data_IF_810427071024
#
_entry.id   IF_810427071024
#
_cell.length_a   1.000
_cell.length_b   1.000
_cell.length_c   1.000
_cell.angle_alpha   90.00
_cell.angle_beta   90.00
_cell.angle_gamma   90.00
#
_symmetry.space_group_name_H-M   'P 1'
#
loop_
_entity.id
_entity.type
_entity.pdbx_description
1 polymer ?
#
# COMPACT_ATOMS: atom_id res chain seq x y z
N UNK A 1 2.37 3.46 -38.22
CA UNK A 1 1.15 3.70 -37.32
C UNK A 1 -0.01 2.22 -37.19
N UNK A 2 0.59 1.78 -36.38
CA UNK A 2 -0.69 0.69 -36.51
C UNK A 2 -1.53 1.15 -35.49
N UNK A 3 -2.69 0.99 -36.40
CA UNK A 3 -4.32 1.06 -36.46
C UNK A 3 -4.92 0.73 -34.98
N UNK A 4 -5.38 1.56 -33.90
CA UNK A 4 -5.95 1.10 -32.79
C UNK A 4 -7.25 0.21 -33.33
N UNK A 5 -7.30 -1.25 -32.61
CA UNK A 5 -8.49 -1.98 -32.81
C UNK A 5 -9.73 -2.35 -31.69
N UNK A 6 -10.83 -2.76 -32.45
CA UNK A 6 -11.94 -2.93 -31.02
C UNK A 6 -11.35 -3.23 -30.23
N UNK A 7 -11.14 -2.87 -28.49
CA UNK A 7 -11.01 -4.29 -27.47
C UNK A 7 -9.50 -3.86 -27.31
N UNK A 8 -8.66 -3.55 -27.93
CA UNK A 8 -7.27 -3.93 -27.85
C UNK A 8 -6.42 -1.88 -27.80
N UNK A 9 -6.66 -1.48 -26.94
CA UNK A 9 -6.30 -0.38 -26.51
C UNK A 9 -4.51 -0.26 -26.14
N UNK A 10 -4.16 -1.08 -25.70
CA UNK A 10 -2.91 -1.57 -25.09
C UNK A 10 -1.53 -1.42 -27.02
N UNK A 11 -2.29 -1.67 -28.11
CA UNK A 11 -1.19 -1.85 -29.47
C UNK A 11 -0.98 0.06 -29.80
N UNK A 12 -1.52 1.16 -29.39
CA UNK A 12 -1.24 2.04 -29.49
C UNK A 12 0.50 2.57 -29.81
N UNK A 13 0.93 2.63 -30.44
CA UNK A 13 2.33 3.28 -30.91
C UNK A 13 2.18 4.68 -31.01
N UNK A 14 2.68 5.54 -29.85
CA UNK A 14 3.12 6.86 -30.21
C UNK A 14 4.28 7.64 -28.91
N UNK A 15 5.13 7.89 -29.56
CA UNK A 15 6.47 8.30 -28.35
C UNK A 15 6.40 10.01 -28.65
N UNK A 16 5.34 10.79 -29.39
CA UNK A 16 5.42 12.10 -28.98
C UNK A 16 3.71 12.60 -28.25
N UNK A 17 3.10 13.31 -28.23
CA UNK A 17 1.83 14.47 -27.55
C UNK A 17 1.23 14.27 -29.47
N UNK A 18 1.84 14.89 -30.02
CA UNK A 18 1.35 14.93 -31.69
C UNK A 18 1.37 13.45 -31.97
N UNK A 19 1.78 12.39 -32.10
CA UNK A 19 1.74 11.43 -32.78
C UNK A 19 0.35 10.44 -31.67
N UNK A 20 0.59 10.84 -30.20
CA UNK A 20 -1.09 10.29 -29.49
C UNK A 20 -1.97 10.86 -30.05
N UNK A 21 -1.71 12.52 -30.12
CA UNK A 21 -3.28 13.04 -30.51
C UNK A 21 -3.49 12.24 -32.11
N UNK A 22 -2.99 12.75 -32.97
CA UNK A 22 -3.25 12.03 -34.12
C UNK A 22 -3.71 10.52 -34.07
N UNK A 23 -3.02 9.74 -33.51
CA UNK A 23 -3.54 8.25 -33.59
C UNK A 23 -4.74 7.93 -32.82
N UNK A 24 -5.62 9.17 -31.59
CA UNK A 24 -6.57 8.76 -31.13
C UNK A 24 -7.96 9.40 -31.71
N UNK A 25 -6.73 10.66 -32.50
CA UNK A 25 -8.04 11.50 -33.63
C UNK A 25 -8.56 10.50 -34.52
N UNK A 26 -7.96 9.42 -35.08
CA UNK A 26 -7.73 8.33 -35.87
C UNK A 26 -8.02 6.86 -35.51
N UNK A 27 -8.55 6.89 -34.04
CA UNK A 27 -9.85 5.94 -33.81
C UNK A 27 -10.27 5.70 -34.33
N UNK A 28 -10.46 4.06 -34.59
CA UNK A 28 -11.69 3.27 -35.57
C UNK A 28 -13.22 3.59 -35.28
N UNK A 29 -13.70 3.96 -34.00
CA UNK A 29 -14.55 4.08 -33.51
C UNK A 29 -15.20 4.57 -32.05
N UNK A 30 -15.95 4.51 -31.41
CA UNK A 30 -16.13 5.55 -30.67
C UNK A 30 -15.94 4.63 -29.33
N UNK A 31 -16.10 3.21 -29.50
CA UNK A 31 -14.96 2.51 -28.48
C UNK A 31 -13.56 2.74 -27.83
N UNK A 32 -12.70 2.42 -28.94
CA UNK A 32 -11.83 2.82 -29.32
C UNK A 32 -11.20 3.86 -28.20
N UNK A 33 -11.83 4.67 -28.68
CA UNK A 33 -11.41 6.34 -28.17
C UNK A 33 -12.03 5.95 -26.93
N UNK A 34 -13.43 5.74 -26.40
CA UNK A 34 -13.53 5.40 -24.60
C UNK A 34 -12.30 4.91 -24.34
N UNK A 35 -12.17 3.82 -24.43
CA UNK A 35 -10.98 2.59 -24.02
C UNK A 35 -9.81 3.52 -23.82
N UNK A 36 -9.28 4.22 -24.86
CA UNK A 36 -8.31 5.32 -24.67
C UNK A 36 -8.22 6.37 -23.15
N UNK A 37 -9.49 6.97 -23.50
CA UNK A 37 -9.96 7.80 -22.65
C UNK A 37 -10.15 7.27 -21.33
N UNK A 38 -11.07 6.12 -20.62
CA UNK A 38 -11.19 5.38 -19.56
C UNK A 38 -9.64 4.70 -18.85
N UNK A 39 -8.37 4.75 -20.03
CA UNK A 39 -6.97 4.16 -19.55
C UNK A 39 -6.33 5.49 -18.90
N UNK A 40 -6.62 6.80 -19.75
CA UNK A 40 -6.05 8.09 -19.19
C UNK A 40 -6.61 8.44 -17.92
N UNK A 41 -8.13 8.30 -17.62
CA UNK A 41 -8.81 8.40 -16.41
C UNK A 41 -8.18 7.53 -14.99
N UNK A 42 -7.73 6.42 -15.22
CA UNK A 42 -7.29 5.39 -14.10
C UNK A 42 -6.23 6.16 -13.36
N UNK A 43 -5.35 6.53 -14.09
CA UNK A 43 -4.02 7.11 -12.91
C UNK A 43 -4.94 8.91 -11.72
N UNK A 44 -5.26 9.20 -12.68
CA UNK A 44 -6.53 10.30 -11.99
C UNK A 44 -7.50 9.88 -10.78
N UNK A 45 -6.82 9.09 -9.64
CA UNK A 45 -7.49 8.86 -8.73
C UNK A 45 -7.15 10.15 -7.48
N UNK A 46 -8.62 10.02 -7.32
CA UNK A 46 -8.60 11.60 -6.48
C UNK A 46 -7.77 11.30 -5.20
N UNK A 47 -6.69 12.44 -4.99
CA UNK A 47 -5.82 12.38 -3.92
C UNK A 47 -6.07 14.39 -3.91
N UNK A 48 -6.51 14.64 -2.67
CA UNK A 48 -5.93 15.97 -1.85
C UNK A 48 -4.44 16.63 -2.18
N UNK A 49 -4.24 15.81 -2.06
CA UNK A 49 -2.10 16.15 -1.69
C UNK A 49 -1.28 15.88 -2.19
N UNK A 50 -1.44 15.54 -3.50
CA UNK A 50 -0.24 15.52 -4.53
C UNK A 50 -0.43 17.06 -5.72
N UNK A 51 0.59 18.04 -5.71
CA UNK A 51 0.44 18.75 -6.29
C UNK A 51 1.63 18.48 -7.51
N UNK A 52 1.10 18.88 -8.71
CA UNK A 52 1.59 18.79 -9.72
C UNK A 52 1.43 19.87 -10.97
N UNK A 53 2.86 20.32 -11.54
CA UNK A 53 2.43 21.33 -12.62
C UNK A 53 2.06 20.80 -13.46
N UNK A 54 0.86 21.57 -14.45
CA UNK A 54 0.56 21.15 -15.47
C UNK A 54 0.31 22.72 -16.12
N UNK A 55 0.50 23.36 -17.38
CA UNK A 55 0.24 24.48 -17.91
C UNK A 55 0.86 25.59 -17.09
N UNK A 56 2.43 25.10 -16.03
CA UNK A 56 2.70 26.48 -15.53
C UNK A 56 2.36 26.66 -14.12
N UNK A 57 1.00 25.91 -13.76
CA UNK A 57 0.85 26.17 -12.82
C UNK A 57 0.75 25.10 -11.56
N UNK A 58 0.84 25.61 -10.48
CA UNK A 58 0.65 23.70 -9.69
C UNK A 58 -0.88 23.48 -9.33
N UNK A 59 -1.29 22.28 -9.88
CA UNK A 59 -2.58 21.69 -9.64
C UNK A 59 -2.89 20.64 -8.94
N UNK A 60 -3.65 20.61 -7.88
CA UNK A 60 -4.33 19.35 -7.08
C UNK A 60 -4.88 18.55 -8.26
N UNK A 61 -4.63 17.15 -8.03
CA UNK A 61 -5.10 15.85 -8.90
C UNK A 61 -6.66 16.37 -8.98
N UNK A 62 -7.27 16.88 -8.34
CA UNK A 62 -8.83 16.77 -8.95
C UNK A 62 -8.84 18.09 -10.05
N UNK A 63 -8.03 18.81 -9.47
CA UNK A 63 -7.76 20.23 -11.50
C UNK A 63 -7.56 19.27 -12.16
N UNK A 64 -6.04 18.45 -12.23
CA UNK A 64 -6.00 17.40 -13.25
C UNK A 64 -7.18 16.54 -13.97
N UNK A 65 -7.77 16.22 -13.02
CA UNK A 65 -9.11 15.50 -13.67
C UNK A 65 -10.21 16.39 -13.97
N UNK A 66 -10.59 17.43 -13.64
CA UNK A 66 -11.15 18.51 -14.15
C UNK A 66 -10.08 18.66 -16.07
N UNK A 67 -9.13 18.99 -16.08
CA UNK A 67 -8.30 18.93 -17.10
C UNK A 67 -8.79 17.78 -18.34
N UNK A 68 -8.46 16.74 -17.65
CA UNK A 68 -9.14 15.53 -18.63
C UNK A 68 -10.31 15.57 -19.02
N UNK A 69 -11.55 15.79 -17.87
CA UNK A 69 -12.76 15.87 -18.25
C UNK A 69 -13.20 16.71 -19.53
N UNK A 70 -12.10 18.18 -19.07
CA UNK A 70 -12.44 18.94 -19.96
C UNK A 70 -11.85 18.39 -21.87
N UNK A 71 -10.63 17.87 -21.74
CA UNK A 71 -10.41 17.37 -23.09
C UNK A 71 -10.90 16.04 -23.16
N UNK A 72 -11.22 15.41 -23.03
CA UNK A 72 -12.80 14.25 -22.97
C UNK A 72 -13.74 14.61 -23.74
N UNK A 73 -14.49 15.42 -23.88
CA UNK A 73 -15.94 16.39 -24.20
C UNK A 73 -15.15 17.18 -26.04
N UNK A 74 -13.57 17.19 -26.27
CA UNK A 74 -13.44 17.91 -27.19
C UNK A 74 -12.68 17.01 -28.25
N UNK A 75 -12.96 17.18 -30.10
CA UNK A 75 -12.12 16.32 -30.79
C UNK A 75 -10.91 16.14 -30.54
N UNK A 76 -10.23 15.02 -30.13
CA UNK A 76 -8.46 14.85 -29.76
C UNK A 76 -8.05 16.40 -30.72
N UNK A 77 -8.27 16.18 -32.26
CA UNK A 77 -7.31 17.21 -32.98
C UNK A 77 -7.26 18.99 -32.18
N UNK A 78 -8.45 19.11 -31.48
CA UNK A 78 -8.81 20.43 -30.86
C UNK A 78 -7.53 20.60 -29.36
N UNK A 79 -7.52 19.44 -29.38
CA UNK A 79 -6.01 19.43 -28.14
C UNK A 79 -4.60 20.43 -27.89
N UNK A 80 -5.14 20.95 -27.38
CA UNK A 80 -3.13 21.96 -27.86
C UNK A 80 -2.59 20.99 -26.87
N UNK A 81 -0.94 21.07 -27.25
CA UNK A 81 0.34 20.75 -27.48
C UNK A 81 0.51 20.20 -25.39
N UNK A 82 0.45 20.96 -24.80
CA UNK A 82 0.18 20.77 -23.21
C UNK A 82 -0.87 19.52 -22.86
N UNK A 83 -2.14 19.37 -23.62
CA UNK A 83 -3.55 18.57 -23.12
C UNK A 83 -3.06 17.00 -24.13
N UNK A 84 -2.58 17.66 -25.15
CA UNK A 84 -1.78 16.23 -25.86
C UNK A 84 -1.10 15.46 -24.93
N UNK A 85 -0.10 16.55 -24.48
CA UNK A 85 1.36 15.62 -24.11
C UNK A 85 0.78 15.22 -22.02
N UNK A 86 -0.26 15.91 -21.64
CA UNK A 86 -1.09 15.10 -20.81
C UNK A 86 -1.89 13.97 -20.77
N UNK A 87 -2.17 14.00 -21.88
CA UNK A 87 -2.92 12.42 -22.59
C UNK A 87 -2.33 11.61 -22.52
N UNK A 88 -1.60 12.14 -23.30
CA UNK A 88 0.01 10.32 -23.63
C UNK A 88 0.56 10.64 -22.33
N UNK A 89 0.65 11.10 -21.46
CA UNK A 89 1.38 10.69 -19.73
C UNK A 89 0.75 10.06 -19.03
N UNK A 90 -0.99 9.95 -18.96
CA UNK A 90 -1.49 9.48 -18.24
C UNK A 90 -1.64 8.03 -18.97
N UNK A 91 -1.91 7.96 -20.38
CA UNK A 91 -1.92 7.14 -20.95
C UNK A 91 -0.62 5.85 -20.65
N UNK A 92 0.60 6.40 -20.83
CA UNK A 92 1.52 5.79 -20.64
C UNK A 92 1.74 5.52 -18.75
N UNK A 93 1.12 5.90 -17.74
CA UNK A 93 1.28 5.77 -16.33
C UNK A 93 0.11 4.53 -16.78
N UNK A 94 -0.62 4.56 -16.82
CA UNK A 94 -2.14 3.25 -16.89
C UNK A 94 -0.85 2.33 -17.30
N UNK A 95 -0.51 2.18 -18.96
CA UNK A 95 0.41 0.80 -19.26
C UNK A 95 1.31 0.48 -18.53
N UNK A 96 1.74 1.06 -17.40
CA UNK A 96 3.17 0.47 -16.68
C UNK A 96 2.83 0.63 -15.41
N UNK A 97 1.35 0.78 -14.98
CA UNK A 97 1.00 0.59 -13.98
C UNK A 97 1.60 1.32 -13.17
N UNK A 98 1.61 2.63 -13.25
CA UNK A 98 2.58 3.57 -12.34
C UNK A 98 1.29 4.69 -11.59
N UNK A 99 1.20 4.98 -10.50
CA UNK A 99 0.48 5.71 -9.88
C UNK A 99 1.16 7.58 -10.41
N UNK A 100 0.45 8.16 -9.91
CA UNK A 100 0.73 9.90 -10.57
C UNK A 100 1.68 10.14 -9.05
N UNK A 101 1.98 9.35 -7.88
CA UNK A 101 2.44 9.99 -6.78
C UNK A 101 4.00 9.18 -7.04
N UNK A 102 4.65 8.77 -8.26
CA UNK A 102 5.50 8.31 -8.46
C UNK A 102 6.38 9.91 -9.28
N UNK A 103 5.24 11.02 -9.55
CA UNK A 103 6.15 12.16 -10.44
C UNK A 103 5.66 12.99 -9.32
N UNK A 104 7.56 13.75 -9.39
CA UNK A 104 8.13 14.74 -8.08
C UNK A 104 6.63 15.74 -8.21
N UNK A 105 6.91 16.81 -9.29
CA UNK A 105 6.39 17.90 -9.34
C UNK A 105 5.96 18.35 -10.69
N UNK A 106 6.02 17.21 -12.06
CA UNK A 106 5.82 17.88 -12.87
C UNK A 106 4.05 16.61 -13.70
N UNK A 107 3.85 16.69 -14.35
CA UNK A 107 3.02 15.61 -15.65
C UNK A 107 2.70 16.19 -17.01
N UNK A 108 4.05 15.80 -16.97
CA UNK A 108 4.49 15.66 -18.70
C UNK A 108 5.38 14.74 -18.85
N UNK A 109 5.54 14.32 -20.34
CA UNK A 109 5.68 12.89 -20.58
C UNK A 109 6.95 13.01 -20.66
N UNK A 110 8.24 13.83 -20.74
CA UNK A 110 9.38 13.73 -19.94
C UNK A 110 9.66 13.20 -18.59
N UNK A 111 8.98 13.95 -17.46
CA UNK A 111 8.53 13.32 -16.06
C UNK A 111 8.22 11.88 -16.04
N UNK A 112 7.31 11.41 -16.68
CA UNK A 112 6.82 10.69 -16.63
C UNK A 112 8.08 9.60 -17.26
N UNK A 113 8.95 9.88 -18.64
CA UNK A 113 9.54 8.83 -18.91
C UNK A 113 10.82 8.72 -17.99
N UNK A 114 11.45 9.74 -17.19
CA UNK A 114 12.41 9.47 -16.13
C UNK A 114 11.38 8.63 -15.13
N UNK A 115 11.00 9.01 -14.60
CA UNK A 115 10.20 7.43 -13.32
C UNK A 115 10.40 6.14 -14.43
N UNK A 116 9.63 6.12 -15.71
CA UNK A 116 9.91 4.76 -15.91
C UNK A 116 11.47 4.34 -16.66
N UNK A 117 12.33 5.23 -16.55
CA UNK A 117 13.73 4.68 -17.03
C UNK A 117 14.45 4.45 -15.85
N UNK A 118 14.17 4.72 -14.94
CA UNK A 118 14.08 4.30 -13.14
C UNK A 118 13.83 3.32 -12.71
N UNK A 119 12.54 3.17 -13.33
CA UNK A 119 12.04 1.84 -12.64
C UNK A 119 12.36 0.19 -13.51
N UNK A 120 12.53 0.92 -15.03
CA UNK A 120 13.45 -0.24 -15.97
C UNK A 120 14.89 -0.54 -15.60
N UNK A 121 15.45 0.61 -14.95
CA UNK A 121 16.83 0.35 -14.72
C UNK A 121 16.89 -0.53 -12.81
N UNK A 122 16.00 0.09 -12.73
CA UNK A 122 15.68 -1.24 -11.48
C UNK A 122 15.48 -2.61 -11.48
N UNK A 123 14.07 -2.95 -12.58
CA UNK A 123 13.98 -3.98 -12.95
C UNK A 123 14.96 -4.19 -13.56
N UNK A 124 15.51 -4.47 -14.74
CA UNK A 124 16.49 -5.21 -15.57
C UNK A 124 18.09 -5.20 -14.71
N UNK A 125 18.45 -4.58 -13.41
CA UNK A 125 19.62 -4.87 -12.77
C UNK A 125 19.14 -5.93 -12.21
N UNK A 126 17.92 -6.63 -11.85
CA UNK A 126 17.69 -8.11 -11.02
C UNK A 126 17.48 -8.84 -12.08
N UNK A 127 17.00 -8.58 -13.20
CA UNK A 127 16.25 -9.67 -14.03
C UNK A 127 17.32 -9.81 -15.74
N UNK A 128 17.75 -8.74 -15.99
CA UNK A 128 18.60 -8.72 -17.44
C UNK A 128 19.12 -7.54 -17.42
N UNK A 129 20.66 -7.40 -16.49
CA UNK A 129 21.72 -6.29 -16.22
C UNK A 129 21.77 -5.47 -17.71
N UNK A 130 21.92 -6.59 -18.49
CA UNK A 130 22.59 -6.45 -19.88
C UNK A 130 21.39 -5.64 -20.75
N UNK A 131 20.02 -5.29 -20.81
CA UNK A 131 19.20 -5.26 -21.52
C UNK A 131 18.71 -3.21 -21.52
N UNK A 132 18.42 -2.75 -22.69
CA UNK A 132 18.89 -1.61 -22.65
C UNK A 132 17.37 -1.28 -22.70
N UNK A 133 16.96 -0.02 -22.38
CA UNK A 133 15.39 0.91 -22.38
C UNK A 133 15.06 1.28 -24.09
N UNK A 134 13.58 0.94 -23.95
CA UNK A 134 13.18 1.33 -25.36
C UNK A 134 13.15 3.20 -25.74
N UNK A 135 13.35 3.24 -26.59
CA UNK A 135 13.10 4.50 -26.60
C UNK A 135 12.06 5.38 -26.71
N UNK A 136 11.22 4.59 -27.19
CA UNK A 136 9.68 5.22 -27.19
C UNK A 136 8.84 5.14 -25.93
N UNK A 137 8.68 6.10 -25.60
CA UNK A 137 7.41 6.33 -24.07
C UNK A 137 6.64 5.59 -23.62
N UNK A 138 5.63 5.01 -24.61
CA UNK A 138 4.95 4.05 -24.35
C UNK A 138 5.78 2.66 -24.30
N UNK A 139 6.43 2.14 -25.41
CA UNK A 139 7.27 0.83 -25.43
C UNK A 139 8.12 1.02 -24.29
N UNK A 140 8.53 1.91 -23.64
CA UNK A 140 9.30 2.06 -22.23
C UNK A 140 7.91 1.28 -21.42
N UNK A 141 6.80 2.06 -21.10
CA UNK A 141 6.09 1.78 -20.32
C UNK A 141 5.29 0.40 -20.11
N UNK A 142 4.81 -0.03 -21.56
CA UNK A 142 4.88 -1.71 -21.59
C UNK A 142 6.09 -2.35 -21.05
N UNK A 143 7.16 -2.26 -21.55
CA UNK A 143 8.45 -3.08 -21.08
C UNK A 143 8.86 -3.16 -19.39
N UNK A 144 8.08 -2.22 -19.01
CA UNK A 144 8.00 -2.04 -17.49
C UNK A 144 7.44 -2.97 -17.05
N UNK A 145 5.92 -2.92 -17.18
CA UNK A 145 5.25 -3.11 -16.97
C UNK A 145 5.05 -5.34 -17.09
N UNK A 146 5.94 -5.55 -18.90
CA UNK A 146 6.22 -6.95 -18.55
C UNK A 146 7.39 -7.11 -17.68
N UNK A 147 8.50 -6.56 -17.01
CA UNK A 147 8.92 -6.63 -16.42
C UNK A 147 9.07 -6.92 -15.23
N UNK A 148 7.36 -6.14 -14.51
CA UNK A 148 7.01 -5.86 -13.31
C UNK A 148 6.53 -8.04 -12.60
N UNK A 149 6.34 -8.72 -13.03
CA UNK A 149 5.75 -9.96 -12.84
C UNK A 149 6.76 -10.61 -12.87
N UNK A 150 7.99 -10.60 -13.53
CA UNK A 150 8.97 -11.17 -14.00
C UNK A 150 10.37 -11.32 -12.90
N UNK A 151 10.03 -10.40 -12.37
CA UNK A 151 10.87 -9.27 -11.07
C UNK A 151 10.18 -10.48 -9.62
N UNK A 152 8.93 -10.33 -9.48
CA UNK A 152 8.26 -10.70 -8.57
C UNK A 152 7.86 -12.11 -8.15
N UNK A 153 8.93 -12.93 -9.30
CA UNK A 153 9.36 -14.38 -9.04
C UNK A 153 9.81 -14.50 -7.86
N UNK A 154 11.06 -13.42 -7.90
CA UNK A 154 12.30 -13.78 -6.75
C UNK A 154 12.03 -12.37 -5.87
N UNK A 155 11.80 -11.37 -6.04
CA UNK A 155 11.22 -10.33 -5.30
C UNK A 155 10.33 -9.34 -5.18
N UNK A 156 10.03 -9.19 -3.80
CA UNK A 156 8.97 -8.21 -3.30
C UNK A 156 9.20 -7.10 -3.83
N UNK A 157 8.17 -6.26 -4.08
CA UNK A 157 7.87 -4.80 -4.60
C UNK A 157 7.79 -4.16 -3.27
N UNK A 158 8.39 -2.85 -2.78
CA UNK A 158 7.79 -1.95 -2.22
C UNK A 158 8.18 -0.61 -2.38
N UNK A 159 6.91 0.39 -1.61
CA UNK A 159 7.24 1.32 -2.01
C UNK A 159 7.58 2.24 -1.22
N UNK A 160 8.49 3.57 -1.40
CA UNK A 160 8.94 4.23 -0.32
C UNK A 160 8.67 5.86 -0.40
N UNK A 161 8.18 6.02 0.40
CA UNK A 161 7.62 7.17 0.72
C UNK A 161 8.07 8.36 1.61
N UNK A 162 8.96 9.72 1.08
CA UNK A 162 9.22 10.46 1.86
C UNK A 162 7.94 11.73 1.82
N UNK A 163 7.58 11.75 3.14
CA UNK A 163 6.46 12.79 3.14
C UNK A 163 6.81 14.18 3.17
N UNK A 164 8.06 15.16 3.20
CA UNK A 164 8.67 16.15 2.87
C UNK A 164 8.28 16.51 1.51
N UNK A 165 8.48 15.29 0.75
CA UNK A 165 7.99 15.76 -0.66
C UNK A 165 7.40 15.15 -1.36
N UNK A 166 6.37 13.97 -0.58
CA UNK A 166 5.60 13.53 -1.17
C UNK A 166 5.87 12.94 -2.23
N UNK A 167 6.96 12.06 -2.06
CA UNK A 167 7.32 11.24 -3.79
C UNK A 167 7.50 10.22 -3.35
N UNK A 168 7.16 9.19 -4.32
CA UNK A 168 6.89 7.67 -3.94
C UNK A 168 7.93 7.18 -5.14
N UNK A 169 8.97 6.31 -4.19
CA UNK A 169 9.57 5.72 -5.43
C UNK A 169 9.44 4.02 -5.01
N UNK A 170 10.05 3.35 -5.85
CA UNK A 170 9.66 1.68 -5.93
C UNK A 170 11.01 1.27 -5.53
N UNK A 171 10.80 0.35 -4.81
CA UNK A 171 12.36 -0.37 -4.62
C UNK A 171 12.04 -2.13 -4.15
N UNK A 172 13.18 -3.09 -4.47
CA UNK A 172 13.21 -4.60 -4.90
C UNK A 172 13.61 -4.80 -3.73
N UNK A 173 13.21 -5.91 -3.24
CA UNK A 173 13.90 -6.56 -1.97
C UNK A 173 13.91 -8.56 -2.56
N UNK A 174 15.25 -9.03 -2.56
CA UNK A 174 14.95 -10.37 -2.98
C UNK A 174 14.12 -11.35 -1.39
N UNK A 175 13.05 -12.31 -2.38
CA UNK A 175 12.32 -12.75 -1.24
C UNK A 175 12.94 -13.79 -0.39
N UNK A 176 14.09 -14.16 -0.90
CA UNK A 176 15.18 -14.76 0.09
C UNK A 176 15.83 -14.11 1.43
N UNK A 177 15.77 -12.93 1.52
CA UNK A 177 16.13 -12.18 2.50
C UNK A 177 14.56 -12.33 3.75
N UNK A 178 13.38 -12.87 3.43
CA UNK A 178 12.16 -12.97 4.37
C UNK A 178 12.05 -14.21 4.74
N UNK A 179 12.94 -14.92 5.41
CA UNK A 179 12.62 -16.22 6.48
C UNK A 179 10.88 -16.18 7.25
N UNK A 180 10.09 -16.55 6.36
CA UNK A 180 8.62 -16.54 7.50
C UNK A 180 8.78 -18.30 7.97
N UNK A 181 9.55 -18.66 7.84
CA UNK A 181 9.39 -20.48 8.16
C UNK A 181 9.99 -20.37 9.61
N UNK A 182 11.35 -19.55 9.79
CA UNK A 182 10.96 -19.88 11.32
C UNK A 182 10.93 -18.53 11.90
N UNK A 183 10.46 -18.54 12.92
CA UNK A 183 10.30 -17.81 13.91
C UNK A 183 11.56 -16.83 14.43
N UNK A 184 11.43 -15.86 15.06
CA UNK A 184 12.65 -15.15 15.87
C UNK A 184 12.55 -15.58 16.71
N UNK A 185 14.21 -15.98 18.11
CA UNK A 185 13.88 -16.12 19.85
C UNK A 185 12.93 -15.36 20.21
N UNK A 186 12.49 -14.21 20.47
CA UNK A 186 11.67 -12.89 20.61
C UNK A 186 10.20 -13.30 20.74
N UNK A 187 9.74 -13.98 19.16
CA UNK A 187 8.47 -14.44 19.22
C UNK A 187 8.13 -15.92 19.41
N UNK A 188 9.55 -16.60 19.44
CA UNK A 188 9.68 -17.91 20.13
C UNK A 188 9.02 -18.19 21.58
N UNK A 189 9.84 -17.28 21.94
CA UNK A 189 9.84 -17.14 24.08
C UNK A 189 8.60 -15.92 24.46
N UNK A 190 7.83 -15.41 23.66
CA UNK A 190 7.03 -14.83 24.21
C UNK A 190 5.70 -15.83 23.67
N UNK A 191 5.48 -16.66 22.46
CA UNK A 191 4.44 -17.50 22.29
C UNK A 191 5.00 -18.86 23.07
N UNK A 192 5.67 -19.50 23.80
CA UNK A 192 6.18 -20.25 24.68
C UNK A 192 5.37 -20.11 26.02
N UNK A 193 6.30 -18.75 26.51
CA UNK A 193 5.90 -17.93 27.69
C UNK A 193 3.85 -18.11 27.87
N UNK A 194 3.28 -17.93 27.08
CA UNK A 194 1.95 -17.60 26.80
C UNK A 194 0.99 -19.05 26.35
N UNK A 195 1.80 -19.61 25.41
CA UNK A 195 1.04 -21.03 25.10
C UNK A 195 1.30 -22.22 25.40
N UNK A 196 2.26 -22.13 26.06
CA UNK A 196 3.30 -23.58 26.00
C UNK A 196 3.87 -23.54 25.38
N UNK A 197 4.74 -24.90 24.70
CA UNK A 197 5.40 -24.93 23.51
C UNK A 197 4.15 -25.65 21.92
N UNK A 198 4.30 -24.65 21.50
CA UNK A 198 3.19 -25.09 20.20
C UNK A 198 3.51 -25.69 19.55
N UNK A 199 2.73 -27.06 18.73
CA UNK A 199 3.26 -28.08 18.16
C UNK A 199 3.91 -27.40 16.68
N UNK A 200 4.61 -28.35 16.07
CA UNK A 200 4.81 -28.31 14.89
C UNK A 200 6.37 -27.52 14.23
N UNK A 201 7.18 -28.25 12.72
CA UNK A 201 8.14 -27.78 12.85
C UNK A 201 8.30 -26.29 12.12
N UNK A 202 7.61 -26.35 11.29
CA UNK A 202 7.26 -24.27 11.04
C UNK A 202 6.98 -23.63 11.65
N UNK A 203 7.50 -21.97 11.67
CA UNK A 203 6.69 -21.07 12.39
C UNK A 203 5.55 -20.89 12.12
N UNK A 204 4.65 -21.55 11.30
CA UNK A 204 3.07 -21.58 10.65
C UNK A 204 2.42 -22.32 11.20
N UNK A 205 2.83 -23.75 11.43
CA UNK A 205 2.35 -24.33 12.06
C UNK A 205 2.37 -24.34 13.66
N UNK A 206 3.05 -23.74 14.31
CA UNK A 206 3.07 -23.46 15.57
C UNK A 206 2.06 -22.00 16.03
N UNK A 207 2.34 -21.39 15.25
CA UNK A 207 1.33 -19.93 15.03
C UNK A 207 -0.04 -20.31 14.65
N UNK A 208 -0.70 -21.30 14.12
CA UNK A 208 -1.96 -21.80 14.12
C UNK A 208 -2.31 -22.59 15.43
N UNK A 209 -1.04 -23.68 15.84
CA UNK A 209 -1.41 -24.31 17.10
C UNK A 209 -1.61 -23.44 18.17
N UNK A 210 -0.78 -22.26 18.55
CA UNK A 210 -1.49 -21.10 19.32
C UNK A 210 -2.53 -20.51 19.17
N UNK A 211 -2.97 -20.40 17.92
CA UNK A 211 -4.32 -19.56 17.52
C UNK A 211 -5.10 -20.86 17.95
N UNK A 212 -5.41 -21.92 17.52
CA UNK A 212 -6.62 -22.60 18.07
C UNK A 212 -6.43 -23.30 19.24
N UNK A 213 -5.26 -23.30 20.69
CA UNK A 213 -5.69 -22.61 21.73
C UNK A 213 -6.16 -21.74 22.33
N UNK A 214 -5.84 -20.41 21.63
CA UNK A 214 -6.76 -19.32 22.34
C UNK A 214 -7.54 -19.19 22.01
N UNK A 215 -8.35 -19.57 20.66
CA UNK A 215 -9.24 -19.34 20.36
C UNK A 215 -10.72 -20.85 21.32
N UNK A 216 -9.68 -21.57 21.36
CA UNK A 216 -10.66 -22.74 22.30
C UNK A 216 -10.84 -22.19 23.66
N UNK A 217 -10.14 -21.37 24.49
CA UNK A 217 -9.83 -21.13 25.64
C UNK A 217 -10.64 -19.61 25.59
N UNK A 218 -10.30 -18.67 24.48
CA UNK A 218 -10.73 -17.00 25.42
C UNK A 218 -11.66 -16.87 24.15
N UNK A 219 -11.89 -17.83 22.93
CA UNK A 219 -13.01 -17.48 21.99
C UNK A 219 -12.69 -16.53 20.75
N UNK A 220 -11.23 -16.07 21.19
CA UNK A 220 -10.49 -15.41 20.08
C UNK A 220 -9.38 -15.79 20.22
N UNK A 221 -8.23 -15.33 19.14
CA UNK A 221 -7.04 -15.01 18.77
C UNK A 221 -6.05 -13.79 18.96
N UNK A 222 -6.43 -12.92 20.00
CA UNK A 222 -5.86 -11.30 20.15
C UNK A 222 -4.83 -11.39 21.26
N UNK A 223 -4.98 -12.99 22.14
CA UNK A 223 -3.27 -12.91 23.06
C UNK A 223 -2.49 -13.15 21.79
N UNK A 224 -2.29 -13.86 20.87
CA UNK A 224 -1.71 -14.11 20.01
C UNK A 224 -1.05 -13.37 19.55
N UNK A 225 -2.08 -12.34 18.92
CA UNK A 225 -1.49 -11.27 17.69
C UNK A 225 -1.04 -10.70 19.06
N UNK A 226 -1.20 -10.34 20.11
CA UNK A 226 -0.42 -9.46 21.07
C UNK A 226 0.49 -9.60 21.33
N UNK A 227 0.77 -11.59 21.34
CA UNK A 227 2.22 -11.75 21.67
C UNK A 227 3.32 -11.27 20.35
N UNK A 228 2.84 -12.02 19.60
CA UNK A 228 3.79 -11.53 18.00
C UNK A 228 3.73 -10.05 18.18
N UNK A 229 2.98 -8.97 18.23
CA UNK A 229 3.21 -7.83 18.41
C UNK A 229 4.42 -7.13 19.09
N UNK A 230 4.30 -7.99 20.47
CA UNK A 230 5.23 -7.47 21.54
C UNK A 230 6.51 -7.97 21.29
N UNK A 231 6.44 -8.94 20.79
CA UNK A 231 8.26 -9.66 19.95
C UNK A 231 8.56 -8.87 19.04
N UNK A 232 7.49 -8.20 18.44
CA UNK A 232 8.13 -6.96 17.59
C UNK A 232 9.09 -6.01 17.64
N UNK A 233 8.03 -5.59 19.19
CA UNK A 233 8.61 -4.14 20.11
C UNK A 233 10.22 -4.68 20.47
N UNK A 234 10.32 -5.78 20.84
CA UNK A 234 11.51 -6.75 21.39
C UNK A 234 12.66 -6.43 20.43
N UNK A 235 12.42 -6.73 19.00
CA UNK A 235 13.23 -7.25 18.20
C UNK A 235 14.59 -6.00 17.82
N UNK A 236 15.69 -6.31 18.08
CA UNK A 236 16.20 -5.40 18.13
C UNK A 236 17.34 -4.99 16.51
N UNK A 237 16.00 -5.76 15.65
CA UNK A 237 16.73 -4.95 14.09
C UNK A 237 15.59 -3.84 13.94
N UNK A 238 14.11 -4.05 14.50
CA UNK A 238 13.46 -3.01 13.99
C UNK A 238 13.06 -1.96 15.18
N UNK A 239 13.50 -1.89 16.40
CA UNK A 239 13.88 -0.66 17.04
C UNK A 239 12.71 0.14 17.08
N UNK A 240 11.53 -0.38 17.12
CA UNK A 240 10.21 0.39 17.11
C UNK A 240 9.71 0.65 18.00
N UNK A 241 9.42 2.17 18.14
CA UNK A 241 8.67 2.67 19.16
C UNK A 241 6.82 1.85 19.60
N UNK A 242 6.28 1.71 18.26
CA UNK A 242 5.24 1.16 18.52
C UNK A 242 4.79 0.44 17.03
N UNK A 243 4.03 -0.18 17.31
CA UNK A 243 3.45 -0.97 16.19
C UNK A 243 2.09 -1.54 16.33
N UNK A 244 1.20 -1.72 15.31
CA UNK A 244 -0.20 -1.53 14.82
C UNK A 244 -0.50 -2.48 13.83
N UNK A 245 -1.55 -3.79 14.35
CA UNK A 245 -2.15 -3.95 13.11
C UNK A 245 -3.47 -3.71 13.21
N UNK A 246 -4.09 -3.86 12.00
CA UNK A 246 -5.21 -3.52 11.45
C UNK A 246 -5.62 -4.86 10.39
N UNK A 247 -6.84 -5.19 10.82
CA UNK A 247 -7.62 -6.45 9.84
C UNK A 247 -8.87 -6.05 10.44
N UNK A 248 -9.73 -6.78 9.56
CA UNK A 248 -11.44 -7.18 9.74
C UNK A 248 -11.75 -7.89 10.58
N UNK A 249 -12.27 -7.86 11.68
CA UNK A 249 -12.72 -8.80 12.77
C UNK A 249 -13.15 -10.04 12.51
N UNK A 250 -13.52 -10.36 11.24
CA UNK A 250 -13.94 -11.92 10.49
C UNK A 250 -15.30 -11.87 10.35
N UNK A 251 -17.04 -11.22 10.89
CA UNK A 251 -17.89 -11.00 10.43
C UNK A 251 -18.38 -10.43 9.29
N UNK A 252 -18.05 -9.75 8.56
CA UNK A 252 -18.51 -8.95 7.52
C UNK A 252 -17.85 -9.61 6.13
N UNK A 253 -16.81 -10.82 6.62
CA UNK A 253 -16.00 -11.29 5.36
C UNK A 253 -16.34 -11.27 3.37
N UNK A 254 -18.02 -12.02 4.07
CA UNK A 254 -18.28 -12.18 2.66
C UNK A 254 -19.07 -10.67 1.96
N UNK A 255 -19.38 -9.61 3.07
CA UNK A 255 -19.83 -8.44 2.60
C UNK A 255 -18.76 -7.17 2.99
N UNK A 256 -17.85 -7.20 2.24
CA UNK A 256 -16.44 -6.18 2.39
C UNK A 256 -17.62 -4.81 2.37
N UNK A 257 -17.41 -4.76 1.06
CA UNK A 257 -18.11 -3.54 1.23
C UNK A 257 -19.51 -2.59 2.14
N UNK A 258 -19.73 -3.29 3.42
CA UNK A 258 -20.59 -2.88 4.32
C UNK A 258 -19.87 -2.76 5.60
N UNK A 259 -18.22 -2.75 5.30
CA UNK A 259 -17.20 -2.50 6.72
C UNK A 259 -16.79 -0.88 6.48
N UNK A 260 -17.85 0.12 6.70
CA UNK A 260 -18.14 1.33 6.92
C UNK A 260 -17.89 1.94 8.16
N UNK A 261 -17.83 1.08 9.46
CA UNK A 261 -17.72 1.62 10.54
C UNK A 261 -16.78 0.93 11.05
N UNK A 262 -16.47 1.64 12.16
CA UNK A 262 -14.72 1.15 12.85
C UNK A 262 -14.38 0.09 13.54
N UNK A 263 -15.98 -0.49 14.14
CA UNK A 263 -16.31 -1.74 14.63
C UNK A 263 -16.30 -3.03 13.81
N UNK A 264 -16.12 -2.77 12.43
CA UNK A 264 -15.64 -3.67 11.73
C UNK A 264 -14.41 -3.86 11.44
N UNK A 265 -13.60 -3.58 12.09
CA UNK A 265 -12.06 -3.82 11.92
C UNK A 265 -11.71 -4.15 14.03
N UNK A 266 -10.72 -5.04 13.76
CA UNK A 266 -9.74 -4.99 14.68
C UNK A 266 -8.55 -4.18 14.66
N UNK A 267 -8.76 -3.22 15.20
CA UNK A 267 -7.33 -2.47 15.41
C UNK A 267 -6.62 -2.75 17.04
N UNK A 268 -5.58 -2.89 17.14
CA UNK A 268 -5.13 -3.15 18.16
C UNK A 268 -3.07 -2.21 18.09
N UNK A 269 -2.98 -1.79 19.06
CA UNK A 269 -1.64 -1.01 18.83
C UNK A 269 -0.99 -1.06 20.16
N UNK A 270 0.54 -1.80 20.07
CA UNK A 270 1.01 -2.02 21.24
C UNK A 270 2.47 -1.31 21.16
N UNK A 271 2.69 -0.60 22.38
CA UNK A 271 3.34 0.38 22.29
C UNK A 271 5.17 -0.07 23.40
N UNK A 272 6.30 0.25 22.98
CA UNK A 272 7.48 -0.35 23.52
C UNK A 272 7.64 0.24 24.77
N UNK A 273 7.56 -0.89 25.82
CA UNK A 273 8.09 -0.70 27.41
C UNK A 273 9.03 0.15 27.07
N UNK A 274 9.24 1.20 28.49
CA UNK A 274 9.87 2.11 29.20
C UNK A 274 9.86 2.90 27.98
N UNK A 275 9.19 3.41 26.98
CA UNK A 275 9.17 4.78 26.12
C UNK A 275 8.86 5.93 26.73
N UNK A 276 9.07 6.85 26.98
CA UNK A 276 9.25 8.31 27.64
C UNK A 276 7.12 8.70 26.90
N UNK A 277 6.18 7.85 26.67
CA UNK A 277 5.20 8.37 26.05
C UNK A 277 4.71 9.96 26.94
N UNK A 278 4.99 10.38 27.66
CA UNK A 278 4.32 11.52 28.38
C UNK A 278 5.16 13.08 27.74
N UNK A 279 6.34 12.60 27.70
CA UNK A 279 7.33 13.42 26.84
C UNK A 279 6.86 13.82 25.05
N UNK A 280 6.56 12.58 24.69
CA UNK A 280 5.44 12.43 23.67
C UNK A 280 4.45 12.61 22.81
N UNK A 281 3.57 12.58 24.03
CA UNK A 281 2.02 13.13 23.87
C UNK A 281 2.19 15.06 24.02
N UNK A 282 3.09 15.50 25.47
CA UNK A 282 2.76 16.67 25.63
C UNK A 282 3.97 17.23 23.86
N UNK A 283 4.70 16.60 23.77
CA UNK A 283 5.92 17.50 22.33
C UNK A 283 4.09 17.46 21.20
N UNK A 284 3.20 16.21 20.69
CA UNK A 284 2.59 16.42 19.79
C UNK A 284 1.39 16.86 20.05
N UNK A 285 1.48 17.47 21.27
CA UNK A 285 -0.23 18.42 22.16
C UNK A 285 -1.07 17.49 22.16
N UNK A 286 -1.02 16.40 22.50
CA UNK A 286 -1.62 16.04 23.56
C UNK A 286 -1.75 15.81 25.04
N UNK A 287 -3.26 15.94 25.53
CA UNK A 287 -2.87 15.75 27.10
C UNK A 287 -3.10 14.66 28.13
N UNK A 288 -2.73 13.61 27.23
CA UNK A 288 -2.26 12.47 28.29
C UNK A 288 -1.62 11.52 27.41
N UNK A 289 -1.15 10.39 27.49
CA UNK A 289 -0.53 9.21 27.21
C UNK A 289 -1.91 8.42 26.43
N UNK A 290 -2.83 8.13 27.13
CA UNK A 290 -4.13 7.37 26.65
C UNK A 290 -4.65 8.36 25.57
N UNK A 291 -4.40 10.05 25.70
CA UNK A 291 -4.89 10.31 24.12
C UNK A 291 -4.16 10.07 23.00
N UNK A 292 -3.03 10.15 23.11
CA UNK A 292 -1.81 9.61 22.28
C UNK A 292 -2.37 8.44 21.56
N UNK A 293 -2.26 7.59 22.34
CA UNK A 293 -2.63 5.76 22.12
C UNK A 293 -4.63 5.90 21.55
N UNK A 294 -5.02 6.54 22.16
CA UNK A 294 -6.13 6.38 21.30
C UNK A 294 -6.19 7.17 20.04
N UNK A 295 -5.33 8.47 19.58
CA UNK A 295 -5.50 9.04 18.64
C UNK A 295 -4.88 8.04 17.50
N UNK A 296 -3.70 7.31 18.04
CA UNK A 296 -2.86 6.27 17.01
C UNK A 296 -3.99 5.46 16.72
N UNK A 297 -4.78 4.82 17.55
CA UNK A 297 -5.76 3.74 16.83
C UNK A 297 -6.66 4.53 16.06
N UNK A 298 -7.42 5.56 16.42
CA UNK A 298 -8.30 6.26 15.35
C UNK A 298 -8.20 6.70 13.84
N UNK A 299 -6.76 6.88 14.01
CA UNK A 299 -5.99 7.30 12.59
C UNK A 299 -6.01 6.07 11.80
N UNK A 300 -5.20 5.10 12.43
CA UNK A 300 -5.37 3.71 11.32
C UNK A 300 -6.93 3.00 10.91
N UNK A 301 -7.91 3.23 11.85
CA UNK A 301 -9.33 2.99 11.47
C UNK A 301 -9.62 3.91 10.53
N UNK A 302 -9.28 5.11 10.69
CA UNK A 302 -10.00 6.07 9.24
C UNK A 302 -9.05 5.76 8.02
N UNK A 303 -7.69 5.78 7.88
CA UNK A 303 -7.05 4.42 6.77
C UNK A 303 -7.65 3.54 6.45
N UNK A 304 -8.27 2.35 7.01
CA UNK A 304 -8.69 1.05 6.85
C UNK A 304 -10.19 1.63 6.19
N UNK A 305 -10.69 2.46 6.80
CA UNK A 305 -12.40 2.74 6.19
C UNK A 305 -12.03 3.36 5.16
N UNK A 306 -11.17 4.18 4.71
CA UNK A 306 -10.90 4.64 3.59
C UNK A 306 -10.72 4.01 2.45
N UNK A 307 -9.57 2.98 2.57
CA UNK A 307 -9.27 1.56 1.81
C UNK A 307 -10.52 0.59 1.40
N UNK A 308 -11.37 0.05 2.39
CA UNK A 308 -12.37 -0.48 1.69
C UNK A 308 -13.69 0.82 1.15
N UNK A 309 -14.02 1.81 1.71
CA UNK A 309 -14.75 2.92 0.54
C UNK A 309 -14.10 2.60 -1.12
N UNK A 310 -12.91 3.10 -0.89
CA UNK A 310 -12.36 2.80 -2.42
C UNK A 310 -11.92 1.63 -2.92
N UNK A 311 -11.63 0.65 -1.91
CA UNK A 311 -11.89 -0.54 -3.36
C UNK A 311 -13.19 -1.26 -3.20
N UNK A 312 -14.41 -1.52 -2.40
CA UNK A 312 -15.39 -2.17 -2.27
C UNK A 312 -16.48 -1.59 -2.37
N UNK A 313 -16.76 -0.01 -2.18
CA UNK A 313 -17.99 1.07 -2.37
C UNK A 313 -18.39 0.88 -3.91
N UNK A 314 -19.51 1.33 -3.77
CA UNK A 314 -20.53 1.45 -5.25
C UNK A 314 -19.94 2.18 -5.87
N UNK A 315 -19.59 2.14 -7.25
CA UNK A 315 -18.80 2.65 -8.39
C UNK A 315 -17.55 2.93 -8.35
N UNK A 316 -16.75 2.35 -6.98
CA UNK A 316 -15.69 1.69 -7.09
C UNK A 316 -14.70 0.92 -8.54
N UNK A 317 -14.05 1.03 -8.69
CA UNK A 317 -12.97 0.38 -10.38
C UNK A 317 -12.41 -0.61 -9.35
N UNK A 318 -13.16 -1.68 -9.40
CA UNK A 318 -13.18 -2.87 -8.41
C UNK A 318 -11.85 -3.61 -9.03
N UNK A 319 -10.91 -3.40 -8.28
CA UNK A 319 -9.20 -4.10 -8.75
C UNK A 319 -8.63 -2.87 -9.65
N UNK A 320 -8.62 -1.50 -9.87
CA UNK A 320 -7.93 -0.62 -10.63
C UNK A 320 -7.23 -0.31 -9.39
N UNK A 321 -6.21 0.07 -9.07
CA UNK A 321 -5.15 0.26 -8.30
C UNK A 321 -5.27 1.94 -7.94
N UNK A 322 -5.74 1.54 -6.11
CA UNK A 322 -5.58 2.91 -5.65
C UNK A 322 -4.44 3.21 -4.82
N UNK A 323 -3.60 3.45 -5.78
CA UNK A 323 -2.76 4.49 -5.47
C UNK A 323 -1.65 4.37 -4.14
N UNK A 324 -1.40 4.01 -3.27
CA UNK A 324 -1.15 3.88 -2.17
C UNK A 324 -0.95 2.06 -0.67
N UNK A 325 -2.02 1.93 -1.91
CA UNK A 325 -2.65 0.48 -0.90
C UNK A 325 -2.21 -0.86 -1.11
N UNK A 326 -1.25 -1.18 -2.22
CA UNK A 326 -1.56 -2.57 -2.62
C UNK A 326 -0.34 -3.24 -1.52
N UNK A 327 0.74 -2.45 -1.84
CA UNK A 327 1.83 -3.45 -1.35
C UNK A 327 2.75 -2.68 -0.10
N UNK A 328 3.58 -3.58 0.67
CA UNK A 328 4.73 -3.53 1.80
C UNK A 328 5.20 -1.98 1.18
N UNK A 329 5.24 -1.08 2.29
CA UNK A 329 6.25 0.30 2.19
C UNK A 329 7.59 0.83 3.54
N UNK A 330 7.84 1.63 2.61
CA UNK A 330 9.01 2.10 3.57
C UNK A 330 8.51 4.03 4.07
N UNK A 331 8.23 4.08 5.16
CA UNK A 331 7.89 6.22 4.62
C UNK A 331 9.17 6.70 5.78
N UNK A 332 9.36 7.64 5.79
CA UNK A 332 10.31 8.73 6.15
C UNK A 332 9.76 10.13 6.14
N UNK A 333 9.87 11.14 7.06
CA UNK A 333 9.36 12.05 7.55
C UNK A 333 7.79 12.32 7.18
N UNK A 334 7.10 10.96 7.58
CA UNK A 334 6.11 10.97 7.21
C UNK A 334 5.07 12.26 8.14
N UNK A 335 5.32 12.48 9.06
CA UNK A 335 4.32 13.89 9.84
C UNK A 335 4.80 15.31 9.46
N UNK A 336 5.72 15.53 8.52
CA UNK A 336 6.58 16.57 7.98
C UNK A 336 4.80 17.12 6.41
N UNK A 337 4.04 16.45 6.16
CA UNK A 337 3.26 16.37 5.38
C UNK A 337 1.33 16.34 6.23
N UNK A 338 1.51 15.84 6.84
CA UNK A 338 -0.21 15.57 7.33
C UNK A 338 0.03 15.82 8.94
N UNK A 339 -1.10 16.57 9.26
CA UNK A 339 -1.53 16.81 10.59
C UNK A 339 -1.21 15.54 11.58
N UNK A 340 -2.17 14.45 10.82
CA UNK A 340 -2.80 13.69 11.34
C UNK A 340 -1.26 12.15 11.50
N UNK A 341 -0.13 12.29 10.96
CA UNK A 341 0.76 11.83 10.96
C UNK A 341 1.40 12.38 11.92
N UNK A 342 2.03 14.16 12.28
CA UNK A 342 2.08 14.70 13.00
C UNK A 342 1.83 14.18 14.39
N UNK A 343 0.58 13.96 14.88
CA UNK A 343 -0.19 14.14 15.67
C UNK A 343 -0.10 12.69 16.48
N UNK A 344 0.76 11.67 15.89
CA UNK A 344 0.78 10.14 16.17
C UNK A 344 2.01 10.09 16.48
N UNK A 345 2.96 10.97 15.83
CA UNK A 345 4.49 10.96 16.18
C UNK A 345 4.95 9.78 15.28
N UNK A 346 4.45 9.88 14.04
CA UNK A 346 4.57 9.02 12.61
C UNK A 346 5.94 10.11 11.88
N UNK A 347 7.13 9.48 12.56
CA UNK A 347 8.22 9.98 11.68
C UNK A 347 8.97 8.88 10.80
N UNK A 348 9.36 7.88 10.96
CA UNK A 348 9.41 6.92 10.37
C UNK A 348 8.81 5.37 10.29
N UNK A 349 9.28 4.79 9.29
CA UNK A 349 8.97 2.95 9.81
C UNK A 349 8.53 2.21 8.31
N UNK A 350 7.54 0.82 8.65
CA UNK A 350 7.92 0.02 7.56
C UNK A 350 6.30 -0.13 7.66
N UNK A 351 5.70 -1.03 6.36
CA UNK A 351 4.68 -1.55 6.47
C UNK A 351 4.50 -2.60 5.56
N UNK A 352 3.89 -3.85 6.14
CA UNK A 352 3.09 -4.98 5.73
C UNK A 352 2.25 -5.15 5.64
N UNK A 353 1.94 -5.12 4.14
CA UNK A 353 0.31 -5.34 3.80
C UNK A 353 0.11 -6.77 3.24
N UNK A 354 -0.71 -7.17 3.92
CA UNK A 354 -1.03 -8.43 3.18
C UNK A 354 -2.72 -8.59 2.64
N UNK A 355 -3.05 -9.73 1.43
CA UNK A 355 -4.23 -10.25 1.23
C UNK A 355 -4.94 -11.26 2.63
N UNK A 356 -5.80 -11.48 2.72
CA UNK A 356 -6.44 -12.48 3.82
C UNK A 356 -7.42 -13.14 3.13
N UNK A 357 -6.89 -14.54 3.27
CA UNK A 357 -7.73 -15.41 2.74
C UNK A 357 -8.79 -16.21 4.02
N UNK A 358 -10.08 -16.27 3.21
CA UNK A 358 -11.26 -17.24 4.13
C UNK A 358 -12.07 -18.47 3.08
N UNK A 359 -12.95 -18.90 3.75
CA UNK A 359 -13.64 -19.31 3.12
C UNK A 359 -15.20 -18.76 3.43
N UNK A 360 -16.32 -18.53 2.62
CA UNK A 360 -17.60 -18.33 2.65
C UNK A 360 -18.02 -19.26 1.71
N UNK A 361 -19.30 -20.10 2.58
CA UNK A 361 -20.27 -20.51 1.68
C UNK A 361 -19.46 -22.21 1.08
N UNK A 362 -18.29 -22.61 1.67
CA UNK A 362 -17.22 -23.55 1.21
C UNK A 362 -16.87 -23.28 0.07
N UNK A 363 -16.30 -21.98 -0.53
CA UNK A 363 -15.38 -20.97 -1.60
C UNK A 363 -14.41 -20.54 -0.94
N UNK A 364 -12.99 -20.74 -1.08
CA UNK A 364 -11.87 -19.95 -0.66
C UNK A 364 -11.92 -18.72 -1.13
N UNK A 365 -12.41 -17.01 -0.66
CA UNK A 365 -11.66 -16.12 -1.45
C UNK A 365 -10.60 -15.38 -0.95
N UNK A 366 -10.16 -14.16 -1.33
CA UNK A 366 -9.15 -13.31 -1.43
C UNK A 366 -9.49 -12.09 -1.03
N UNK A 367 -9.23 -11.32 -0.13
CA UNK A 367 -9.50 -10.01 -0.23
C UNK A 367 -8.01 -9.34 -0.34
N UNK A 368 -8.40 -8.09 -1.27
CA UNK A 368 -7.63 -7.53 -1.94
C UNK A 368 -6.36 -6.66 -0.70
N UNK A 369 -5.01 -7.16 -1.22
CA UNK A 369 -4.11 -6.85 -0.59
C UNK A 369 -4.14 -5.32 -0.14
N UNK A 370 -4.25 -4.96 1.24
CA UNK A 370 -4.00 -3.81 2.34
C UNK A 370 -5.41 -3.77 3.39
N UNK A 371 -5.86 -5.21 2.85
CA UNK A 371 -6.96 -5.29 4.34
C UNK A 371 -6.77 -5.36 5.48
N UNK A 372 -5.21 -6.59 5.59
CA UNK A 372 -4.36 -6.55 6.49
C UNK A 372 -2.88 -5.77 6.32
N UNK A 373 -3.05 -5.44 7.47
CA UNK A 373 -1.73 -4.11 7.96
C UNK A 373 -1.17 -4.07 9.27
N UNK A 374 -0.15 -4.63 8.77
CA UNK A 374 1.04 -4.45 9.68
C UNK A 374 2.12 -2.63 9.80
N UNK A 375 2.29 -2.12 10.97
CA UNK A 375 3.06 -1.18 10.78
C UNK A 375 3.78 -1.00 11.81
N UNK A 376 4.86 -0.94 11.68
CA UNK A 376 6.37 -0.59 12.73
C UNK A 376 6.58 0.86 12.68
N UNK A 377 6.77 1.46 13.98
CA UNK A 377 6.91 2.92 13.82
C UNK A 377 8.03 3.36 14.58
N UNK A 378 9.02 4.18 14.11
CA UNK A 378 9.82 4.87 14.80
C UNK A 378 9.34 6.57 15.17
N UNK A 379 9.31 6.65 16.03
CA UNK A 379 8.76 8.46 16.61
C UNK A 379 10.07 9.20 16.60
N UNK A 380 11.16 8.93 16.56
CA UNK A 380 12.37 9.57 16.67
C UNK A 380 12.18 10.77 15.13
N UNK A 381 13.13 11.86 15.30
CA UNK A 381 13.14 12.61 14.08
C UNK A 381 14.75 12.87 13.59
N UNK A 382 15.60 11.83 14.80
CA UNK A 382 17.04 11.31 14.49
C UNK A 382 17.93 10.58 13.32
N UNK A 383 18.11 11.01 12.55
CA UNK A 383 18.30 10.35 11.07
C UNK A 383 19.16 9.13 11.53
N UNK A 384 19.76 9.06 12.50
CA UNK A 384 20.99 7.71 12.42
C UNK A 384 19.28 6.55 12.97
N UNK A 385 18.18 6.87 13.16
CA UNK A 385 17.12 6.16 13.68
C UNK A 385 16.24 5.86 12.83
N UNK A 386 16.29 6.59 11.62
CA UNK A 386 15.53 6.26 10.73
C UNK A 386 15.19 5.04 9.86
N UNK A 387 13.81 4.47 9.56
CA UNK A 387 13.81 2.91 8.84
C UNK A 387 14.74 2.88 7.51
N UNK A 388 15.50 1.84 7.38
CA UNK A 388 15.90 1.36 6.41
C UNK A 388 15.42 0.19 5.36
N UNK A 389 15.40 0.49 4.00
CA UNK A 389 15.16 -1.27 3.21
C UNK A 389 15.52 -2.27 4.27
N UNK A 390 16.83 -2.19 4.44
CA UNK A 390 17.18 -3.24 5.80
C UNK A 390 16.38 -4.15 6.55
N UNK A 391 15.84 -3.27 7.12
CA UNK A 391 14.70 -3.40 8.22
C UNK A 391 13.35 -4.15 7.53
N UNK A 392 13.16 -3.63 5.77
CA UNK A 392 11.65 -4.24 5.44
C UNK A 392 11.71 -5.92 5.84
N UNK A 393 12.50 -6.88 5.52
CA UNK A 393 12.18 -8.16 5.30
C UNK A 393 11.60 -8.40 6.87
N UNK A 394 12.16 -7.86 7.65
CA UNK A 394 11.79 -8.51 9.28
C UNK A 394 10.55 -7.88 9.23
N UNK A 395 9.81 -6.91 8.91
CA UNK A 395 8.87 -6.16 8.73
C UNK A 395 7.77 -7.28 8.19
N UNK A 396 7.85 -7.87 7.18
CA UNK A 396 7.52 -8.03 6.26
C UNK A 396 7.08 -9.66 7.27
N UNK A 397 7.83 -10.32 7.74
CA UNK A 397 8.29 -11.33 8.36
C UNK A 397 7.24 -11.03 9.33
N UNK A 398 6.93 -10.43 9.91
CA UNK A 398 6.01 -10.30 11.94
C UNK A 398 4.86 -10.13 10.91
N UNK A 399 4.64 -9.70 9.48
CA UNK A 399 3.10 -8.88 9.18
C UNK A 399 2.44 -10.47 8.46
N UNK A 400 3.40 -11.38 7.86
CA UNK A 400 3.05 -12.53 7.49
C UNK A 400 2.98 -13.25 8.93
N UNK A 401 3.46 -13.86 9.60
CA UNK A 401 2.92 -14.27 10.59
C UNK A 401 1.63 -13.54 11.51
N UNK A 402 1.71 -12.47 11.75
CA UNK A 402 0.00 -11.54 12.33
C UNK A 402 -0.97 -12.21 10.68
N UNK A 403 -0.43 -12.39 9.81
CA UNK A 403 -1.38 -12.94 8.38
C UNK A 403 -1.83 -14.29 9.29
N UNK A 404 -1.39 -15.30 9.20
CA UNK A 404 -1.65 -16.72 9.28
C UNK A 404 -2.40 -17.20 10.87
N UNK A 405 -1.98 -16.29 11.99
CA UNK A 405 -2.93 -15.88 12.87
C UNK A 405 -4.50 -15.40 12.47
N UNK A 406 -4.30 -14.47 11.86
CA UNK A 406 -5.36 -13.98 11.73
C UNK A 406 -6.02 -14.85 10.76
N UNK A 407 -5.92 -15.28 9.11
CA UNK A 407 -6.43 -16.56 8.90
C UNK A 407 -6.68 -17.73 9.40
N UNK A 408 -5.94 -18.23 10.37
CA UNK A 408 -6.49 -19.11 11.03
C UNK A 408 -7.37 -19.14 12.02
N UNK A 409 -7.94 -17.85 12.30
CA UNK A 409 -8.79 -17.55 13.19
C UNK A 409 -10.07 -16.96 12.57
N UNK A 410 -10.34 -16.91 11.53
CA UNK A 410 -11.64 -16.72 10.20
C UNK A 410 -11.59 -18.18 9.79
N UNK A 411 -10.88 -19.30 9.97
CA UNK A 411 -10.77 -20.87 9.18
C UNK A 411 -12.12 -21.45 10.61
N UNK A 412 -11.78 -21.12 11.60
CA UNK A 412 -12.16 -21.57 13.23
C UNK A 412 -13.53 -21.05 13.56
N UNK A 413 -13.74 -19.73 12.35
CA UNK A 413 -15.26 -19.35 12.81
C UNK A 413 -15.43 -18.34 13.49
N UNK A 414 -14.18 -17.62 14.26
CA UNK A 414 -14.11 -17.13 15.28
C UNK A 414 -13.84 -15.33 14.93
N UNK A 415 -14.07 -14.66 15.60
CA UNK A 415 -14.13 -13.08 15.60
C UNK A 415 -13.15 -12.44 16.29
N UNK A 416 -12.13 -12.32 16.00
CA UNK A 416 -11.17 -11.07 16.96
C UNK A 416 -12.05 -10.11 17.79
N UNK A 417 -11.57 -9.83 19.00
CA UNK A 417 -12.23 -8.94 19.35
C UNK A 417 -11.33 -8.11 20.08
N UNK A 418 -11.51 -6.51 20.10
CA UNK A 418 -10.80 -5.73 20.75
C UNK A 418 -11.66 -5.62 22.02
N UNK A 419 -10.68 -5.60 23.06
CA UNK A 419 -11.65 -5.78 24.69
C UNK A 419 -11.88 -4.13 24.61
N UNK A 420 -12.93 -4.16 24.91
CA UNK A 420 -13.54 -2.71 25.29
C UNK A 420 -12.87 -2.10 26.71
N UNK A 421 -12.67 -0.35 26.45
CA UNK A 421 -11.75 -0.15 27.01
C UNK A 421 -12.79 0.20 27.88
N UNK A 422 -12.12 -0.59 29.53
CA UNK A 422 -12.65 -0.67 30.83
C UNK A 422 -13.41 0.83 30.99
N UNK A 423 -14.76 1.08 31.40
CA UNK A 423 -14.82 1.89 31.69
C UNK A 423 -14.40 2.02 33.14
N UNK A 424 -14.00 3.69 32.18
CA UNK A 424 -12.65 4.15 33.79
C UNK A 424 -14.29 4.55 35.15
N UNK A 425 -13.45 3.89 36.22
CA UNK A 425 -13.84 4.01 37.33
C UNK A 425 -13.46 5.45 38.27
#
# INVERSE_FOLDING_TARGET
MTSLMPGRTHVLEADTADQFRTAVAAAPDEHCLAGVLDACLRPLVYSRHHWLVYKGEYRVRADLRSAFESCRQRDPREWDDEEADLMLSLFALDTASTGLDDLVDRVDSAAVREVLHARHALYTGVVAPAERAPDGLLALARRVEDLRPVVQRTHELFSVIDGRAWFRTEGVLPQADIDTERLTPAVHEVLVEVFGQPAGPAASDRLRAATRTAVATDGDSASVLRAVMRAALADPVLRADHVTLTCPMGDMLDRPHEMTTSDAFFTETQLRDGIELGDYAEQLGHESTDQLHRTIRARMLKLKRGAIRSLYGPGCLQGQFVEKHGGHMLFRNEDAHYRGHKSIGCSSGGRASFALRHATGGAEQVMTPMIGDFRVVRMSHDEDQTFTAAELPQVIRYGEWLRVVVEETYRLGAVLRTDAPSPTA
#
